data_IF_002022301396
#
_entry.id   IF_002022301396
#
_cell.length_a   1.000
_cell.length_b   1.000
_cell.length_c   1.000
_cell.angle_alpha   90.00
_cell.angle_beta   90.00
_cell.angle_gamma   90.00
#
_symmetry.space_group_name_H-M   'P 1'
#
loop_
_entity.id
_entity.type
_entity.pdbx_description
1 polymer ?
#
# COMPACT_ATOMS: atom_id res chain seq x y z
N UNK A 1 -27.69 2.17 -1.19
CA UNK A 1 -26.27 1.56 -1.63
C UNK A 1 -25.31 2.53 -2.71
N UNK A 2 -24.42 1.85 -3.05
CA UNK A 2 -23.38 2.93 -3.35
C UNK A 2 -24.28 3.46 -4.89
N UNK A 3 -24.22 2.67 -5.76
CA UNK A 3 -24.26 3.15 -7.27
C UNK A 3 -25.74 4.38 -6.96
N UNK A 4 -26.35 3.87 -6.26
CA UNK A 4 -28.29 5.16 -5.91
C UNK A 4 -27.12 5.59 -5.74
N UNK A 5 -26.74 6.14 -4.44
CA UNK A 5 -25.92 7.84 -3.95
C UNK A 5 -24.60 8.34 -5.30
N UNK A 6 -24.22 7.53 -5.89
CA UNK A 6 -23.53 8.10 -6.96
C UNK A 6 -24.52 8.97 -8.02
N UNK A 7 -25.68 7.87 -8.22
CA UNK A 7 -26.36 8.68 -9.18
C UNK A 7 -27.28 10.05 -8.91
N UNK A 8 -27.17 10.11 -7.73
CA UNK A 8 -27.52 11.06 -7.53
C UNK A 8 -26.66 12.37 -6.78
N UNK A 9 -25.09 11.98 -6.42
CA UNK A 9 -24.27 12.58 -6.65
C UNK A 9 -23.95 13.54 -8.00
N UNK A 10 -24.46 12.22 -9.54
CA UNK A 10 -24.44 13.22 -10.83
C UNK A 10 -26.15 13.64 -11.18
N UNK A 11 -26.57 13.79 -10.14
CA UNK A 11 -27.95 14.63 -10.59
C UNK A 11 -28.62 13.98 -11.84
N UNK A 12 -29.07 12.56 -11.31
CA UNK A 12 -29.25 11.59 -11.81
C UNK A 12 -30.25 10.95 -10.92
N UNK A 13 -31.61 11.03 -11.05
CA UNK A 13 -32.57 10.12 -10.12
C UNK A 13 -33.17 8.75 -10.95
N UNK A 14 -33.18 9.09 -12.27
CA UNK A 14 -34.15 8.15 -13.05
C UNK A 14 -33.64 6.62 -13.12
N UNK A 15 -32.15 7.13 -13.54
CA UNK A 15 -31.20 5.39 -14.38
C UNK A 15 -31.22 4.72 -13.24
N UNK A 16 -31.24 3.44 -13.77
CA UNK A 16 -30.72 2.56 -12.93
C UNK A 16 -29.81 1.83 -12.65
N UNK A 17 -29.17 1.45 -11.23
CA UNK A 17 -27.70 0.64 -11.14
C UNK A 17 -28.24 -0.80 -11.54
N UNK A 18 -27.10 -1.23 -12.80
CA UNK A 18 -27.67 -2.82 -12.86
C UNK A 18 -27.08 -3.44 -11.67
N UNK A 19 -27.39 -5.00 -12.57
CA UNK A 19 -26.64 -5.75 -11.34
C UNK A 19 -25.56 -5.72 -11.61
N UNK A 20 -24.85 -5.93 -9.92
CA UNK A 20 -23.39 -6.27 -9.35
C UNK A 20 -23.16 -7.49 -9.94
N UNK A 21 -22.22 -7.11 -10.43
CA UNK A 21 -21.09 -8.76 -11.14
C UNK A 21 -19.78 -9.05 -10.06
N UNK A 22 -19.71 -10.22 -9.22
CA UNK A 22 -18.37 -10.64 -9.07
C UNK A 22 -17.77 -11.46 -9.96
N UNK A 23 -16.41 -10.90 -9.75
CA UNK A 23 -15.56 -11.32 -10.51
C UNK A 23 -13.97 -11.40 -9.54
N UNK A 24 -13.91 -12.77 -8.93
CA UNK A 24 -12.87 -13.12 -8.24
C UNK A 24 -12.90 -12.20 -6.75
N UNK A 25 -12.23 -11.36 -6.71
CA UNK A 25 -12.26 -10.34 -5.16
C UNK A 25 -12.63 -9.19 -5.69
N UNK A 26 -13.13 -8.95 -6.75
CA UNK A 26 -13.62 -7.61 -7.67
C UNK A 26 -14.94 -7.48 -7.72
N UNK A 27 -15.96 -6.51 -7.31
CA UNK A 27 -17.09 -6.23 -7.31
C UNK A 27 -17.47 -4.87 -8.42
N UNK A 28 -18.39 -5.38 -9.61
CA UNK A 28 -18.28 -4.14 -10.74
C UNK A 28 -19.70 -3.51 -10.17
N UNK A 29 -19.50 -2.36 -10.18
CA UNK A 29 -21.49 -2.02 -10.16
C UNK A 29 -21.31 -1.03 -11.78
N UNK A 30 -22.18 -1.47 -12.55
CA UNK A 30 -22.55 -0.56 -13.67
C UNK A 30 -23.89 -0.31 -13.82
N UNK A 31 -24.04 0.89 -14.57
CA UNK A 31 -25.22 1.58 -14.68
C UNK A 31 -25.63 1.85 -15.90
N UNK A 32 -26.98 2.30 -15.76
CA UNK A 32 -28.06 1.83 -17.33
C UNK A 32 -27.76 3.09 -18.26
N UNK A 33 -27.42 4.31 -17.56
CA UNK A 33 -26.58 5.85 -18.17
C UNK A 33 -25.48 6.29 -18.22
N UNK A 34 -24.94 7.33 -18.88
CA UNK A 34 -23.48 7.78 -18.25
C UNK A 34 -24.22 8.85 -17.76
N UNK A 35 -22.83 9.01 -17.06
CA UNK A 35 -22.42 10.30 -16.12
C UNK A 35 -21.60 10.64 -15.68
N UNK A 36 -21.71 11.84 -15.45
CA UNK A 36 -20.34 12.70 -15.08
C UNK A 36 -20.24 12.97 -12.95
N UNK A 37 -18.58 12.90 -13.21
CA UNK A 37 -18.61 12.85 -11.66
C UNK A 37 -17.26 13.77 -11.49
N UNK A 38 -17.43 14.29 -9.96
CA UNK A 38 -16.38 14.60 -9.53
C UNK A 38 -15.56 13.73 -8.42
N UNK A 39 -14.14 13.69 -8.63
CA UNK A 39 -13.60 12.45 -7.28
C UNK A 39 -13.31 12.95 -6.21
N UNK A 40 -14.06 14.17 -5.61
CA UNK A 40 -14.09 14.74 -4.19
C UNK A 40 -15.61 14.40 -4.09
N UNK A 41 -16.57 14.20 -4.30
CA UNK A 41 -17.70 13.75 -4.09
C UNK A 41 -18.34 12.53 -4.33
N UNK A 42 -17.20 11.51 -5.00
CA UNK A 42 -17.45 10.08 -5.50
C UNK A 42 -16.77 9.54 -4.32
N UNK A 43 -15.37 9.75 -3.81
CA UNK A 43 -15.22 9.22 -2.78
C UNK A 43 -15.69 9.05 -1.16
N UNK A 44 -16.26 10.67 -0.95
CA UNK A 44 -17.10 11.13 0.07
C UNK A 44 -18.12 10.32 0.30
N UNK A 45 -18.79 10.07 -0.83
CA UNK A 45 -20.08 8.96 -0.76
C UNK A 45 -19.84 7.62 -0.75
N UNK A 46 -18.65 6.99 -1.73
CA UNK A 46 -18.47 5.64 -0.94
C UNK A 46 -18.04 5.37 0.46
N UNK A 47 -17.42 6.53 0.97
CA UNK A 47 -16.58 6.11 2.19
C UNK A 47 -17.87 5.95 3.01
N UNK A 48 -18.64 6.65 3.12
CA UNK A 48 -20.18 7.56 3.90
C UNK A 48 -20.59 5.88 4.25
N UNK A 49 -21.26 5.67 2.67
CA UNK A 49 -21.86 4.51 2.28
C UNK A 49 -21.17 3.24 3.27
N UNK A 50 -19.73 3.28 3.04
CA UNK A 50 -19.21 1.84 3.24
C UNK A 50 -19.01 1.72 4.84
N UNK A 51 -19.07 2.92 5.34
CA UNK A 51 -18.95 2.75 6.87
C UNK A 51 -20.64 2.65 7.39
N UNK A 52 -21.34 3.46 6.63
CA UNK A 52 -22.75 3.20 7.45
C UNK A 52 -23.53 1.73 7.16
N UNK A 53 -22.67 0.76 6.49
CA UNK A 53 -23.55 -0.39 5.93
C UNK A 53 -22.46 -1.45 6.18
N UNK A 54 -20.77 -1.22 7.15
CA UNK A 54 -20.49 -1.74 7.34
C UNK A 54 -19.84 -2.36 6.33
N UNK A 55 -19.99 -2.24 4.99
CA UNK A 55 -19.19 -3.15 3.85
C UNK A 55 -17.60 -3.62 4.14
N UNK A 56 -16.67 -2.91 4.18
CA UNK A 56 -15.41 -2.92 4.13
C UNK A 56 -14.97 -1.99 5.22
N UNK A 57 -13.59 -2.51 5.93
CA UNK A 57 -12.69 -1.38 6.78
C UNK A 57 -11.49 -1.12 5.60
N UNK A 58 -11.10 -1.39 4.76
CA UNK A 58 -10.04 -1.26 4.20
C UNK A 58 -10.74 -1.87 2.43
N UNK A 59 -10.66 -0.61 1.17
CA UNK A 59 -11.31 -1.47 -0.08
C UNK A 59 -10.39 -0.59 -1.03
N UNK A 60 -10.56 -0.81 -2.49
CA UNK A 60 -9.78 -0.07 -3.34
C UNK A 60 -11.10 0.51 -4.88
N UNK A 61 -11.19 1.56 -5.14
CA UNK A 61 -12.41 1.75 -5.92
C UNK A 61 -11.29 2.26 -7.28
N UNK A 62 -11.97 1.23 -8.19
CA UNK A 62 -11.27 1.74 -9.66
C UNK A 62 -12.43 2.19 -10.66
N UNK A 63 -12.43 3.11 -11.37
CA UNK A 63 -13.30 3.51 -12.31
C UNK A 63 -12.52 3.48 -13.61
N UNK A 64 -13.17 2.69 -14.29
CA UNK A 64 -12.82 2.04 -15.78
C UNK A 64 -14.19 3.25 -16.55
N UNK A 65 -13.35 3.51 -17.95
CA UNK A 65 -14.32 3.40 -19.38
C UNK A 65 -14.73 2.56 -19.65
N UNK A 66 -16.17 2.56 -20.00
CA UNK A 66 -16.83 1.07 -20.75
C UNK A 66 -16.46 1.00 -22.19
N UNK A 67 -15.89 1.84 -22.56
CA UNK A 67 -15.58 1.57 -24.05
C UNK A 67 -13.90 1.03 -23.92
N UNK A 68 -13.35 1.74 -23.89
CA UNK A 68 -12.11 1.83 -23.75
C UNK A 68 -11.26 1.04 -23.07
N UNK A 69 -11.76 0.34 -22.09
CA UNK A 69 -11.47 -0.11 -20.86
C UNK A 69 -9.81 0.40 -19.74
N UNK A 70 -9.89 1.60 -20.52
CA UNK A 70 -8.66 2.33 -19.67
C UNK A 70 -9.43 2.89 -18.04
N UNK A 71 -8.15 2.68 -17.32
CA UNK A 71 -8.58 3.39 -15.80
C UNK A 71 -8.52 5.14 -15.94
N UNK A 72 -9.85 5.24 -15.46
CA UNK A 72 -10.16 6.95 -15.43
C UNK A 72 -9.83 7.37 -14.12
N UNK A 73 -10.11 6.64 -12.88
CA UNK A 73 -9.71 6.98 -11.31
C UNK A 73 -9.28 5.75 -10.62
N UNK A 74 -8.97 6.20 -9.83
CA UNK A 74 -8.80 5.32 -8.77
C UNK A 74 -8.50 5.82 -7.03
N UNK A 75 -8.53 5.39 -5.99
CA UNK A 75 -8.35 5.73 -5.04
C UNK A 75 -8.41 4.36 -3.94
N UNK A 76 -7.60 4.35 -2.88
CA UNK A 76 -7.86 3.73 -1.82
C UNK A 76 -8.32 4.23 -0.69
N UNK A 77 -9.12 3.38 0.24
CA UNK A 77 -9.16 3.65 1.62
C UNK A 77 -8.72 2.23 2.79
N UNK A 78 -8.64 2.95 3.96
CA UNK A 78 -7.84 2.26 5.14
C UNK A 78 -8.21 3.03 6.14
N UNK A 79 -8.82 2.23 7.25
CA UNK A 79 -9.30 2.87 8.45
C UNK A 79 -8.14 3.29 9.18
N UNK A 80 -7.00 2.95 9.11
CA UNK A 80 -5.74 3.09 9.62
C UNK A 80 -4.71 4.73 9.38
N UNK A 81 -5.28 5.57 8.58
CA UNK A 81 -4.65 6.51 7.78
C UNK A 81 -5.27 7.62 7.29
N UNK A 82 -5.21 8.75 7.63
CA UNK A 82 -5.75 10.25 7.20
C UNK A 82 -5.27 10.58 5.79
N UNK A 83 -5.85 9.16 4.76
CA UNK A 83 -5.68 9.25 3.07
C UNK A 83 -6.86 10.49 2.96
N UNK A 84 -6.28 11.86 3.73
CA UNK A 84 -7.15 13.02 3.17
C UNK A 84 -6.56 13.46 1.72
N UNK A 85 -5.46 12.86 1.11
CA UNK A 85 -5.28 12.82 -0.27
C UNK A 85 -6.26 12.52 -1.79
N UNK A 86 -7.34 13.19 -1.19
CA UNK A 86 -8.36 12.36 -2.92
C UNK A 86 -7.47 12.63 -3.99
N UNK A 87 -6.85 11.93 -4.92
CA UNK A 87 -6.30 12.30 -5.87
C UNK A 87 -7.10 12.97 -6.77
N UNK A 88 -6.71 14.37 -7.39
CA UNK A 88 -7.67 14.97 -8.97
C UNK A 88 -8.75 15.55 -8.02
N UNK A 89 -9.06 16.12 -6.88
CA UNK A 89 -9.90 16.65 -6.15
C UNK A 89 -10.91 17.68 -7.16
N UNK A 90 -9.85 18.32 -7.71
CA UNK A 90 -10.85 19.46 -8.40
C UNK A 90 -10.98 18.84 -9.68
N UNK A 91 -11.08 17.84 -10.72
CA UNK A 91 -11.24 17.72 -11.65
C UNK A 91 -12.61 17.10 -11.91
N UNK A 92 -13.44 17.55 -12.59
CA UNK A 92 -14.59 16.97 -13.06
C UNK A 92 -14.07 15.69 -14.15
N UNK A 93 -14.56 14.68 -14.26
CA UNK A 93 -14.55 13.99 -15.30
C UNK A 93 -15.89 13.79 -15.66
N UNK A 94 -15.40 14.02 -17.52
CA UNK A 94 -16.38 14.17 -18.44
C UNK A 94 -17.79 13.37 -18.46
N UNK A 95 -18.79 13.53 -18.52
CA UNK A 95 -19.48 12.50 -19.03
C UNK A 95 -19.59 11.18 -20.19
N UNK A 96 -19.39 9.96 -19.57
CA UNK A 96 -19.40 9.25 -20.33
C UNK A 96 -19.98 7.56 -19.56
N UNK A 97 -19.88 6.36 -20.35
CA UNK A 97 -20.04 5.44 -19.65
C UNK A 97 -18.71 4.96 -18.77
N UNK A 98 -19.18 4.74 -17.22
CA UNK A 98 -17.71 4.41 -16.52
C UNK A 98 -18.79 2.76 -15.48
N UNK A 99 -17.65 2.27 -15.15
CA UNK A 99 -17.60 0.41 -14.87
C UNK A 99 -16.51 1.07 -13.46
N UNK A 100 -17.14 0.76 -11.92
CA UNK A 100 -17.07 1.58 -10.65
C UNK A 100 -16.63 -0.23 -10.42
N UNK A 101 -15.45 -0.69 -10.11
CA UNK A 101 -15.03 -1.70 -9.80
C UNK A 101 -14.87 -1.52 -7.80
N UNK A 102 -14.93 -2.34 -7.01
CA UNK A 102 -15.10 -1.99 -5.66
C UNK A 102 -13.88 -3.43 -5.57
N UNK A 103 -12.54 -3.51 -4.88
CA UNK A 103 -11.78 -4.94 -4.34
C UNK A 103 -11.63 -4.56 -2.80
N UNK A 104 -12.24 -5.57 -2.45
CA UNK A 104 -12.28 -5.69 -0.70
C UNK A 104 -11.04 -5.95 -0.19
N UNK A 105 -10.63 -5.49 0.58
CA UNK A 105 -9.05 -5.85 1.12
C UNK A 105 -9.07 -6.88 2.43
N UNK A 106 -9.39 -7.90 2.18
CA UNK A 106 -9.51 -8.33 3.67
C UNK A 106 -8.09 -7.98 4.81
N UNK A 107 -8.89 -7.33 5.55
CA UNK A 107 -7.87 -8.08 6.72
C UNK A 107 -7.84 -9.38 7.62
N UNK A 108 -7.60 -10.34 6.78
CA UNK A 108 -7.55 -11.74 7.95
C UNK A 108 -8.23 -11.04 9.70
N UNK A 109 -9.75 -11.34 9.66
CA UNK A 109 -10.29 -11.71 10.74
C UNK A 109 -10.82 -12.55 10.08
N UNK A 110 -10.68 -14.32 9.81
CA UNK A 110 -10.74 -15.30 9.42
C UNK A 110 -11.85 -15.60 10.87
N UNK A 111 -13.34 -16.12 10.56
CA UNK A 111 -14.36 -16.97 10.98
C UNK A 111 -15.40 -16.64 10.09
N UNK A 112 -15.81 -17.43 9.25
CA UNK A 112 -16.70 -17.89 8.97
C UNK A 112 -16.34 -18.97 8.89
N UNK A 113 -17.43 -20.22 9.83
CA UNK A 113 -18.47 -20.87 9.84
C UNK A 113 -19.61 -20.48 9.61
N UNK A 114 -20.64 -20.83 9.16
CA UNK A 114 -21.38 -21.67 8.17
C UNK A 114 -22.72 -21.64 9.09
N UNK A 115 -23.44 -21.49 8.64
CA UNK A 115 -25.39 -21.42 9.23
C UNK A 115 -26.11 -22.52 9.55
N UNK A 116 -27.16 -22.40 10.32
CA UNK A 116 -27.96 -23.33 10.37
C UNK A 116 -28.08 -23.68 12.17
N UNK A 117 -29.38 -24.20 12.42
CA UNK A 117 -30.77 -24.06 12.26
C UNK A 117 -31.46 -23.52 13.51
N UNK A 118 -32.34 -22.50 13.58
CA UNK A 118 -33.60 -22.76 14.39
C UNK A 118 -33.99 -23.16 15.69
N UNK A 119 -33.64 -22.73 16.50
CA UNK A 119 -34.31 -23.11 18.30
C UNK A 119 -35.79 -21.50 18.45
N UNK A 120 -36.69 -21.47 18.43
CA UNK A 120 -37.81 -21.03 19.86
C UNK A 120 -37.93 -21.88 20.82
N UNK A 121 -38.37 -22.03 22.10
CA UNK A 121 -39.43 -20.70 21.68
C UNK A 121 -39.08 -19.79 23.45
N UNK A 122 -39.02 -18.56 23.56
CA UNK A 122 -39.21 -17.53 24.73
C UNK A 122 -39.80 -18.41 26.05
N UNK A 123 -39.53 -18.37 27.08
CA UNK A 123 -39.84 -18.71 28.44
C UNK A 123 -39.07 -17.56 30.04
N UNK A 124 -39.62 -16.82 30.06
CA UNK A 124 -39.77 -16.72 31.71
C UNK A 124 -38.82 -15.64 31.92
N UNK A 125 -39.23 -14.29 32.27
CA UNK A 125 -38.42 -13.46 33.23
C UNK A 125 -38.26 -13.74 34.72
N UNK A 126 -37.38 -13.44 35.24
CA UNK A 126 -36.91 -13.29 36.76
C UNK A 126 -35.52 -12.98 37.21
N UNK A 127 -35.28 -12.17 37.91
CA UNK A 127 -34.02 -11.71 38.34
C UNK A 127 -32.57 -13.08 38.69
N UNK A 128 -31.30 -12.68 38.23
CA UNK A 128 -30.45 -13.48 38.98
C UNK A 128 -29.49 -12.58 39.32
N UNK A 129 -28.56 -12.63 40.44
CA UNK A 129 -27.63 -11.99 41.27
C UNK A 129 -26.28 -12.50 39.98
N UNK A 130 -25.73 -11.94 39.77
CA UNK A 130 -25.00 -11.52 38.97
C UNK A 130 -23.68 -12.45 39.08
N UNK A 131 -23.51 -14.01 38.69
CA UNK A 131 -22.97 -15.41 38.80
C UNK A 131 -21.70 -15.18 38.92
N UNK A 132 -21.08 -15.40 40.20
CA UNK A 132 -19.49 -14.97 40.32
C UNK A 132 -18.68 -15.70 39.30
N UNK A 133 -19.09 -16.46 38.39
CA UNK A 133 -18.39 -17.02 36.81
C UNK A 133 -18.24 -15.86 36.13
N UNK A 134 -19.18 -15.36 36.10
CA UNK A 134 -18.92 -13.60 35.33
C UNK A 134 -17.84 -12.75 35.38
N UNK A 135 -17.49 -12.37 36.99
CA UNK A 135 -16.79 -11.92 37.67
C UNK A 135 -14.82 -12.18 37.13
N UNK A 136 -15.15 -13.60 37.50
CA UNK A 136 -13.83 -14.47 37.06
C UNK A 136 -13.52 -14.11 35.51
N UNK A 137 -14.96 -14.42 34.55
CA UNK A 137 -14.81 -14.16 33.26
C UNK A 137 -13.97 -13.14 32.97
N UNK A 138 -14.50 -11.74 33.55
CA UNK A 138 -14.38 -10.58 32.89
C UNK A 138 -12.59 -10.33 33.52
N UNK A 139 -12.16 -11.20 34.62
CA UNK A 139 -10.70 -11.20 35.24
C UNK A 139 -9.77 -11.93 34.27
N UNK A 140 -10.39 -12.75 33.94
CA UNK A 140 -9.81 -13.79 32.94
C UNK A 140 -9.76 -13.43 31.71
N UNK A 141 -10.84 -12.36 31.13
CA UNK A 141 -10.93 -11.54 29.63
C UNK A 141 -10.00 -10.14 29.42
N UNK A 142 -9.91 -9.57 30.90
CA UNK A 142 -8.83 -8.27 31.26
C UNK A 142 -7.27 -8.95 31.39
N UNK A 143 -7.11 -10.08 31.55
CA UNK A 143 -5.66 -10.30 31.68
C UNK A 143 -5.20 -11.14 30.17
N UNK A 144 -6.18 -11.73 29.70
CA UNK A 144 -5.79 -12.11 28.25
C UNK A 144 -5.86 -11.04 27.34
N UNK A 145 -6.48 -10.13 27.51
CA UNK A 145 -6.49 -8.71 26.78
C UNK A 145 -5.15 -7.93 26.80
N UNK A 146 -4.86 -8.30 28.75
CA UNK A 146 -2.68 -7.90 28.67
C UNK A 146 -1.94 -8.13 28.38
N UNK A 147 -2.31 -9.53 28.16
CA UNK A 147 -1.03 -10.43 27.32
C UNK A 147 -0.95 -10.44 26.47
N UNK A 148 -2.59 -10.37 25.77
CA UNK A 148 -2.40 -10.13 23.58
C UNK A 148 -1.87 -8.51 23.43
N UNK A 149 -2.36 -7.64 24.37
CA UNK A 149 -1.67 -6.34 24.36
C UNK A 149 -0.41 -6.29 24.32
N UNK A 150 0.64 -6.87 25.89
CA UNK A 150 1.98 -7.40 24.94
C UNK A 150 2.57 -7.83 23.76
N UNK A 151 1.42 -9.14 23.51
CA UNK A 151 2.23 -9.92 22.61
C UNK A 151 1.79 -9.01 21.21
N UNK A 152 1.08 -7.92 21.44
CA UNK A 152 0.70 -7.29 20.12
C UNK A 152 1.96 -5.92 19.84
N UNK A 153 2.29 -5.53 20.88
CA UNK A 153 3.08 -4.61 21.25
C UNK A 153 4.78 -5.03 20.68
N UNK A 154 4.94 -6.05 21.25
CA UNK A 154 5.98 -7.09 20.66
C UNK A 154 6.63 -7.51 18.84
N UNK A 155 4.90 -7.54 18.53
CA UNK A 155 5.01 -7.21 16.98
C UNK A 155 4.70 -6.87 16.35
N UNK A 156 4.89 -5.57 16.42
CA UNK A 156 5.22 -4.04 15.86
C UNK A 156 7.27 -4.41 15.50
N UNK A 157 7.75 -5.79 15.36
CA UNK A 157 8.72 -5.77 13.84
C UNK A 157 8.27 -5.66 12.70
N UNK A 158 9.47 -4.52 11.90
CA UNK A 158 8.43 -4.39 11.12
C UNK A 158 8.46 -5.50 9.73
N UNK A 159 7.46 -5.79 8.96
CA UNK A 159 7.19 -6.62 7.74
C UNK A 159 8.57 -6.23 6.97
N UNK A 160 9.80 -6.80 6.75
CA UNK A 160 10.35 -7.20 6.15
C UNK A 160 9.63 -6.76 4.67
N UNK A 161 9.75 -6.03 4.34
CA UNK A 161 9.42 -5.95 2.60
C UNK A 161 10.92 -6.17 2.18
N UNK A 162 10.45 -7.37 1.17
CA UNK A 162 12.01 -7.70 0.42
C UNK A 162 12.47 -6.87 -0.25
N UNK A 163 11.79 -5.83 -0.97
CA UNK A 163 12.53 -4.82 -1.64
C UNK A 163 12.78 -3.77 -1.10
N UNK A 164 13.08 -3.05 0.34
CA UNK A 164 13.47 -2.73 1.20
C UNK A 164 14.54 -3.43 1.85
N UNK A 165 15.90 -3.08 1.49
CA UNK A 165 17.43 -3.26 1.78
C UNK A 165 17.54 -2.27 2.22
N UNK A 166 18.04 -3.12 4.15
CA UNK A 166 18.75 -1.88 4.84
C UNK A 166 20.22 -2.02 4.64
N UNK A 167 20.56 -0.54 4.29
CA UNK A 167 21.66 0.44 4.18
C UNK A 167 22.28 1.38 5.35
N UNK A 168 22.80 0.02 6.24
CA UNK A 168 23.33 1.04 7.47
C UNK A 168 21.86 2.13 8.26
N UNK A 169 21.74 3.11 8.52
CA UNK A 169 20.38 3.70 8.64
C UNK A 169 19.75 4.29 7.55
N UNK A 170 20.28 3.74 6.12
CA UNK A 170 18.99 3.87 5.26
C UNK A 170 18.12 3.30 5.09
N UNK A 171 17.01 2.84 4.30
CA UNK A 171 16.33 2.01 3.83
C UNK A 171 16.43 2.11 2.21
N UNK A 172 16.88 1.73 1.43
CA UNK A 172 17.17 1.51 0.16
C UNK A 172 15.94 0.90 -0.83
N UNK A 173 15.08 1.39 -0.78
CA UNK A 173 14.13 0.71 -1.78
C UNK A 173 13.94 0.74 -3.07
N UNK A 174 14.04 -0.36 -3.73
CA UNK A 174 14.82 -0.97 -5.12
C UNK A 174 13.52 -0.83 -5.67
N UNK A 175 12.63 -0.82 -5.52
CA UNK A 175 11.42 -1.01 -6.85
C UNK A 175 10.94 0.49 -6.98
N UNK A 176 11.18 1.64 -6.11
CA UNK A 176 11.00 3.21 -6.18
C UNK A 176 11.99 3.96 -6.43
N UNK A 177 12.86 2.68 -6.73
CA UNK A 177 14.57 3.34 -6.58
C UNK A 177 14.89 4.83 -5.79
N UNK A 178 14.22 4.79 -4.64
CA UNK A 178 14.54 5.74 -3.11
C UNK A 178 15.32 5.03 -2.71
N UNK A 179 15.95 6.23 -1.58
CA UNK A 179 16.45 6.20 -0.40
C UNK A 179 15.95 6.54 0.55
N UNK A 180 15.62 5.91 1.82
CA UNK A 180 15.09 6.46 2.89
C UNK A 180 16.17 6.54 3.97
N UNK A 181 15.45 7.80 4.26
CA UNK A 181 16.86 7.84 5.86
C UNK A 181 15.56 8.44 6.69
N UNK A 182 15.62 8.37 7.96
CA UNK A 182 14.38 9.09 8.71
C UNK A 182 13.03 9.18 8.59
N UNK A 183 12.62 11.27 7.99
CA UNK A 183 11.78 11.24 7.58
C UNK A 183 12.34 11.68 5.87
N UNK A 184 13.31 11.60 5.17
CA UNK A 184 13.69 12.01 3.61
C UNK A 184 13.96 11.08 3.40
N UNK A 185 13.21 11.20 1.89
CA UNK A 185 13.10 10.51 0.42
C UNK A 185 14.16 11.04 -0.33
N UNK A 186 15.14 10.13 -1.14
CA UNK A 186 16.41 10.84 -1.98
C UNK A 186 16.23 9.80 -2.83
N UNK A 187 15.35 10.48 -4.17
CA UNK A 187 15.43 9.54 -5.31
C UNK A 187 16.87 9.36 -5.96
N UNK A 188 16.82 8.24 -6.43
CA UNK A 188 17.77 7.64 -7.56
C UNK A 188 17.07 7.77 -8.89
N UNK A 189 18.19 7.45 -9.91
CA UNK A 189 18.12 7.25 -11.54
C UNK A 189 18.65 5.88 -11.47
N UNK A 190 17.41 5.39 -12.32
CA UNK A 190 17.86 3.73 -12.33
C UNK A 190 19.40 3.60 -12.11
N UNK A 191 20.32 3.81 -13.11
CA UNK A 191 21.36 3.81 -13.48
C UNK A 191 22.21 3.61 -12.01
N UNK A 192 21.77 5.16 -10.53
CA UNK A 192 22.65 4.97 -9.61
C UNK A 192 21.95 3.45 -8.92
N UNK A 193 20.69 3.37 -9.04
CA UNK A 193 19.63 2.17 -8.35
C UNK A 193 20.77 0.96 -8.55
N UNK A 194 20.72 0.74 -9.90
CA UNK A 194 20.99 -0.28 -10.63
C UNK A 194 22.83 -0.85 -9.64
N UNK A 195 23.50 0.47 -9.98
CA UNK A 195 25.15 0.41 -9.26
C UNK A 195 25.04 0.29 -7.69
N UNK A 196 23.91 1.01 -7.53
CA UNK A 196 23.92 0.89 -5.46
C UNK A 196 23.64 -0.57 -5.34
N UNK A 197 23.04 -1.39 -6.32
CA UNK A 197 22.45 -2.35 -5.56
C UNK A 197 23.50 -3.43 -5.95
N UNK A 198 24.35 -3.61 -7.39
CA UNK A 198 25.58 -4.27 -7.33
C UNK A 198 26.77 -4.25 -6.18
N UNK A 199 26.86 -3.02 -5.59
CA UNK A 199 27.81 -2.50 -4.58
C UNK A 199 27.13 -3.21 -3.34
N UNK A 200 25.96 -3.08 -2.98
CA UNK A 200 25.50 -3.65 -2.01
C UNK A 200 25.67 -5.34 -1.92
N UNK A 201 25.14 -5.92 -2.86
CA UNK A 201 25.04 -7.60 -3.15
C UNK A 201 26.51 -7.82 -2.83
N UNK A 202 27.82 -7.21 -2.79
CA UNK A 202 29.32 -7.29 -2.82
C UNK A 202 29.50 -6.49 -1.81
N UNK A 203 28.81 -6.28 -0.63
CA UNK A 203 29.65 -5.49 0.75
C UNK A 203 30.41 -5.53 1.01
N UNK A 204 31.25 -5.03 1.40
CA UNK A 204 32.74 -5.09 2.20
C UNK A 204 33.70 -5.70 0.90
N UNK A 205 32.81 -6.08 -0.08
CA UNK A 205 34.07 -6.67 -1.12
C UNK A 205 34.44 -5.36 -2.17
N UNK A 206 34.95 -5.99 -2.88
CA UNK A 206 36.08 -4.47 -4.33
C UNK A 206 35.13 -5.31 -5.50
N UNK A 207 34.62 -4.36 -6.08
CA UNK A 207 33.77 -4.37 -7.28
C UNK A 207 34.67 -3.84 -8.42
N UNK A 208 35.38 -4.56 -9.56
CA UNK A 208 36.63 -4.37 -10.34
C UNK A 208 35.44 -3.50 -11.46
N UNK A 209 35.92 -2.09 -11.93
CA UNK A 209 35.77 -1.24 -12.81
C UNK A 209 34.59 -1.80 -14.09
N UNK A 210 35.29 -2.34 -14.66
CA UNK A 210 35.03 -3.38 -15.75
C UNK A 210 33.59 -3.98 -15.59
N UNK A 211 33.41 -4.45 -14.44
CA UNK A 211 32.24 -5.18 -13.83
C UNK A 211 30.99 -4.16 -13.84
N UNK A 212 31.55 -3.32 -12.96
CA UNK A 212 30.26 -2.22 -12.56
C UNK A 212 29.65 -1.81 -13.91
N UNK A 213 30.71 -1.69 -15.24
CA UNK A 213 30.38 -0.83 -16.30
C UNK A 213 29.57 -1.57 -17.20
N UNK A 214 30.13 -2.80 -17.41
CA UNK A 214 29.63 -3.86 -18.34
C UNK A 214 27.98 -4.49 -17.27
N UNK A 215 27.83 -4.64 -16.51
CA UNK A 215 26.74 -4.65 -15.48
C UNK A 215 25.53 -3.53 -15.38
N UNK A 216 25.32 -2.26 -15.85
CA UNK A 216 24.99 -1.09 -15.30
C UNK A 216 24.68 -0.63 -16.85
N UNK A 217 25.55 -0.78 -17.55
CA UNK A 217 25.67 0.22 -19.24
C UNK A 217 25.66 -0.42 -20.46
N UNK A 218 26.42 -2.34 -20.08
CA UNK A 218 26.35 -3.44 -21.05
C UNK A 218 27.66 -2.54 -22.16
N UNK A 219 27.23 -3.15 -23.87
CA UNK A 219 27.92 -2.59 -24.39
C UNK A 219 27.80 -1.66 -25.50
N UNK A 220 27.89 -0.21 -24.60
CA UNK A 220 27.27 1.28 -25.37
C UNK A 220 28.63 1.69 -25.04
N UNK A 221 29.57 0.90 -25.18
CA UNK A 221 30.92 1.78 -26.22
C UNK A 221 31.89 2.70 -25.17
N UNK A 222 32.82 2.53 -25.42
CA UNK A 222 34.29 3.13 -24.68
C UNK A 222 34.18 4.34 -23.90
N UNK A 223 32.89 5.19 -24.59
CA UNK A 223 33.49 6.89 -23.62
C UNK A 223 32.12 6.68 -22.23
N UNK A 224 32.13 5.04 -21.62
CA UNK A 224 31.20 5.16 -20.63
C UNK A 224 32.24 5.48 -19.31
N UNK A 225 33.42 5.13 -19.55
CA UNK A 225 34.28 4.94 -18.46
C UNK A 225 34.32 6.45 -17.27
N UNK A 226 34.21 7.59 -17.88
CA UNK A 226 33.87 8.85 -17.42
C UNK A 226 32.97 8.79 -16.76
N UNK A 227 31.65 8.34 -17.36
CA UNK A 227 30.28 8.49 -16.69
C UNK A 227 30.50 7.62 -15.58
N UNK A 228 30.80 6.35 -15.23
CA UNK A 228 30.82 5.94 -13.82
C UNK A 228 31.54 6.80 -12.80
N UNK A 229 32.63 7.62 -13.04
CA UNK A 229 32.85 8.54 -11.98
C UNK A 229 31.72 9.48 -11.20
N UNK A 230 31.43 9.94 -12.28
CA UNK A 230 30.23 10.64 -12.07
C UNK A 230 28.91 10.05 -11.38
N UNK A 231 28.37 9.10 -11.22
CA UNK A 231 27.56 8.43 -11.36
C UNK A 231 27.96 7.86 -9.22
N UNK A 232 29.26 7.67 -9.48
CA UNK A 232 29.85 7.09 -7.90
C UNK A 232 29.54 8.53 -6.95
N UNK A 233 30.18 9.48 -7.57
CA UNK A 233 30.17 11.30 -7.29
C UNK A 233 28.88 11.17 -6.59
N UNK A 234 28.21 11.16 -7.90
CA UNK A 234 26.63 11.54 -7.29
C UNK A 234 25.90 10.80 -6.28
N UNK A 235 26.23 9.16 -6.04
CA UNK A 235 25.70 8.18 -4.87
C UNK A 235 26.55 8.70 -3.46
N UNK A 236 27.59 9.03 -3.35
CA UNK A 236 28.39 9.81 -2.68
C UNK A 236 27.64 10.84 -1.96
N UNK A 237 27.24 11.53 -2.71
CA UNK A 237 26.33 12.79 -2.11
C UNK A 237 25.12 12.43 -1.68
N UNK A 238 24.26 11.43 -2.06
CA UNK A 238 23.29 10.88 -1.64
C UNK A 238 23.35 10.05 -0.62
N UNK A 239 24.66 9.56 -0.07
CA UNK A 239 24.66 8.77 1.12
C UNK A 239 25.46 9.38 2.13
N UNK A 240 25.51 10.83 1.84
CA UNK A 240 26.25 11.81 3.28
C UNK A 240 26.00 11.58 4.22
N UNK A 241 24.66 11.58 4.51
CA UNK A 241 24.33 11.36 5.89
C UNK A 241 24.11 10.39 7.10
N UNK A 242 24.86 9.47 6.22
CA UNK A 242 25.24 8.40 7.63
C UNK A 242 26.62 8.36 7.05
N UNK A 243 27.17 8.51 7.94
CA UNK A 243 28.85 8.02 8.02
C UNK A 243 29.51 6.35 8.26
N UNK A 244 28.09 6.00 8.54
CA UNK A 244 28.40 4.39 8.07
C UNK A 244 28.79 3.81 6.93
N UNK A 245 27.49 4.12 5.94
CA UNK A 245 27.51 4.45 4.63
C UNK A 245 29.10 4.73 3.82
N UNK A 246 29.80 4.17 3.01
CA UNK A 246 30.98 4.63 2.47
C UNK A 246 31.32 4.19 1.24
N UNK A 247 31.52 4.44 -0.08
CA UNK A 247 31.62 4.03 -1.27
C UNK A 247 33.09 4.54 -1.25
N UNK A 248 34.28 3.94 -1.51
CA UNK A 248 35.57 4.05 -0.88
C UNK A 248 36.35 3.48 -2.73
N UNK A 249 36.96 4.10 -2.81
CA UNK A 249 37.80 4.08 -4.26
C UNK A 249 38.99 2.76 -3.99
N UNK A 250 39.11 2.29 -4.47
CA UNK A 250 40.49 1.12 -5.03
C UNK A 250 40.99 1.67 -5.84
N UNK A 251 42.23 2.50 -5.75
CA UNK A 251 42.70 2.24 -6.75
C UNK A 251 43.60 1.55 -7.51
N UNK A 252 43.45 1.70 -8.83
CA UNK A 252 43.60 0.68 -10.40
C UNK A 252 42.63 -0.70 -10.17
N UNK A 253 42.00 -0.75 -9.42
CA UNK A 253 40.69 -1.85 -9.00
C UNK A 253 39.80 -1.59 -9.18
N UNK A 254 38.70 -0.86 -8.57
CA UNK A 254 37.59 -0.32 -8.65
C UNK A 254 36.82 0.13 -7.39
N UNK A 255 35.59 -0.15 -7.44
CA UNK A 255 35.03 0.45 -6.17
C UNK A 255 34.54 -0.36 -4.81
N UNK A 256 34.60 0.12 -3.78
CA UNK A 256 33.37 -0.61 -2.46
C UNK A 256 33.24 -0.14 -1.59
N UNK A 257 31.59 -0.57 -1.38
CA UNK A 257 31.00 -0.08 -0.60
C UNK A 257 31.30 -1.09 0.63
N UNK A 258 31.59 0.04 1.95
CA UNK A 258 31.94 -0.07 3.23
C UNK A 258 30.62 0.64 4.02
N UNK A 259 30.06 -0.97 4.64
CA UNK A 259 29.30 -0.74 5.54
C UNK A 259 29.90 -1.01 7.07
N UNK A 260 30.16 -0.27 7.84
CA UNK A 260 30.31 -0.34 9.36
C UNK A 260 29.02 -1.00 9.88
N UNK A 261 28.31 -1.98 10.32
CA UNK A 261 27.78 -2.33 11.20
C UNK A 261 27.36 -2.04 12.71
#
# INVERSE_FOLDING_TARGET
MIGHQILLGSNDSTSRVLPINKEKDRYRIQFESEFEFKPAQLVTIIDRVAKETGLARSFIVEVEDCESGELVYSFKMDDSAKSDIIPCQGRVQPKSCYKIWFTLLETSSSNEAMLTTFSEPITGLTDRPIKLSYIIALAMFSILALILFIIWKRKRKFAIDPNLIPLGTYQFDKRNTELIIEHQRIDLTGKEADLLLLLYNEVNTTVEREVLLNMVWGDEGDYVGRTLDVFISKLRKKLEFDSKVKIVNIRGVGYKLVLDV
#
